data_IF_949679573058
#
_entry.id   IF_949679573058
#
_cell.length_a   1.000
_cell.length_b   1.000
_cell.length_c   1.000
_cell.angle_alpha   90.00
_cell.angle_beta   90.00
_cell.angle_gamma   90.00
#
_symmetry.space_group_name_H-M   'P 1'
#
loop_
_entity.id
_entity.type
_entity.pdbx_description
1 polymer ?
#
# COMPACT_ATOMS: atom_id res chain seq x y z
N UNK A 1 -2.09 15.25 20.97
CA UNK A 1 -1.74 14.50 22.11
C UNK A 1 -0.55 14.16 21.57
N UNK A 2 0.70 14.18 22.24
CA UNK A 2 1.93 13.81 22.39
C UNK A 2 2.16 12.33 22.67
N UNK A 3 2.81 11.24 22.45
CA UNK A 3 3.23 10.12 23.10
C UNK A 3 4.38 11.08 24.16
N UNK A 4 4.64 10.24 25.22
CA UNK A 4 5.33 10.49 26.36
C UNK A 4 5.81 9.85 27.14
N UNK A 5 6.95 8.88 26.97
CA UNK A 5 7.63 7.57 27.70
C UNK A 5 7.77 7.86 29.45
N UNK A 6 7.74 8.99 29.73
CA UNK A 6 7.95 9.05 30.85
C UNK A 6 6.40 9.16 32.11
N UNK A 7 5.29 9.12 31.18
CA UNK A 7 3.42 9.59 31.42
C UNK A 7 4.13 8.28 32.41
N UNK A 8 3.39 8.45 33.52
CA UNK A 8 3.45 7.75 34.80
C UNK A 8 1.82 7.28 34.48
N UNK A 9 1.71 5.98 34.58
CA UNK A 9 0.07 5.00 34.44
C UNK A 9 -0.24 4.51 35.81
N UNK A 10 -1.09 5.39 36.58
CA UNK A 10 -1.51 4.60 38.06
C UNK A 10 -3.00 4.43 37.73
N UNK A 11 -3.40 2.74 38.17
CA UNK A 11 -2.24 2.12 38.33
C UNK A 11 -1.38 1.33 37.80
N UNK A 12 -0.59 0.80 37.99
CA UNK A 12 0.49 0.36 37.33
C UNK A 12 -0.66 -1.12 36.28
N UNK A 13 -1.13 -1.13 34.61
CA UNK A 13 -1.18 -2.04 34.14
C UNK A 13 -0.94 -4.09 34.34
N UNK A 14 -1.97 -4.68 34.05
CA UNK A 14 -1.47 -5.85 34.79
C UNK A 14 -0.18 -6.81 33.54
N UNK A 15 -0.46 -5.96 32.65
CA UNK A 15 0.34 -6.66 31.61
C UNK A 15 0.73 -5.43 30.58
N UNK A 16 2.17 -5.23 29.86
CA UNK A 16 2.43 -3.73 29.41
C UNK A 16 1.59 -3.32 28.08
N UNK A 17 1.84 -2.16 28.01
CA UNK A 17 1.51 -1.96 26.89
C UNK A 17 2.18 -2.42 25.49
N UNK A 18 1.79 -3.16 24.99
CA UNK A 18 2.58 -3.95 24.09
C UNK A 18 3.28 -3.36 23.05
N UNK A 19 2.98 -2.54 22.89
CA UNK A 19 3.50 -1.39 21.25
C UNK A 19 4.12 0.04 22.38
N UNK A 20 5.63 0.37 22.31
CA UNK A 20 6.32 1.57 22.02
C UNK A 20 5.03 2.78 22.58
N UNK A 21 5.04 3.44 23.57
CA UNK A 21 3.82 4.54 23.50
C UNK A 21 4.12 5.74 22.21
N UNK A 22 5.70 5.59 21.51
CA UNK A 22 5.84 6.40 20.45
C UNK A 22 5.07 5.59 19.30
N UNK A 23 4.53 4.51 19.04
CA UNK A 23 3.62 3.56 18.55
C UNK A 23 2.43 3.64 18.78
N UNK A 24 1.61 4.81 19.78
CA UNK A 24 0.42 4.96 19.94
C UNK A 24 -0.56 6.38 18.94
N UNK A 25 0.31 6.76 18.16
CA UNK A 25 0.26 8.02 17.64
C UNK A 25 -0.76 7.14 16.39
N UNK A 26 -1.70 8.54 16.48
CA UNK A 26 -2.82 8.41 15.50
C UNK A 26 -1.70 7.70 14.06
N UNK A 27 -1.21 8.42 13.43
CA UNK A 27 -0.82 8.87 12.24
C UNK A 27 -0.41 7.37 12.05
N UNK A 28 0.25 6.47 12.88
CA UNK A 28 1.12 5.05 12.86
C UNK A 28 -0.40 4.15 12.93
N UNK A 29 -1.62 4.24 13.36
CA UNK A 29 -2.84 3.75 13.70
C UNK A 29 -3.49 3.78 11.94
N UNK A 30 -3.17 4.38 11.34
CA UNK A 30 -4.41 4.79 10.16
C UNK A 30 -3.46 4.65 9.18
N UNK A 31 -1.97 4.65 8.86
CA UNK A 31 -1.56 4.59 7.46
C UNK A 31 -1.66 2.76 6.80
N UNK A 32 -1.16 1.94 7.72
CA UNK A 32 -0.97 0.82 7.61
C UNK A 32 -2.62 0.13 7.11
N UNK A 33 -3.40 0.38 7.69
CA UNK A 33 -4.65 0.13 6.97
C UNK A 33 -5.16 0.54 5.81
N UNK A 34 -4.86 1.42 5.46
CA UNK A 34 -4.63 1.85 4.40
C UNK A 34 -3.83 1.74 3.10
N UNK A 35 -2.45 1.45 3.45
CA UNK A 35 -1.98 0.72 2.38
C UNK A 35 -2.29 -0.74 2.22
N UNK A 36 -2.95 -1.59 3.27
CA UNK A 36 -3.65 -3.01 2.87
C UNK A 36 -5.03 -2.80 2.26
N UNK A 37 -5.80 -1.69 2.83
CA UNK A 37 -6.92 -1.34 1.89
C UNK A 37 -6.41 -1.27 0.18
N UNK A 38 -4.66 -0.62 -0.31
CA UNK A 38 -4.62 -0.28 -1.56
C UNK A 38 -4.18 -1.85 -1.50
N UNK A 39 -3.59 -2.28 -1.28
CA UNK A 39 -2.91 -4.09 -1.41
C UNK A 39 -4.29 -4.99 -1.70
N UNK A 40 -4.95 -4.66 -1.41
CA UNK A 40 -6.46 -5.80 -1.50
C UNK A 40 -7.21 -5.27 -2.88
N UNK A 41 -6.74 -3.51 -3.11
CA UNK A 41 -7.40 -3.15 -4.05
C UNK A 41 -7.03 -3.61 -4.82
N UNK A 42 -5.78 -3.63 -5.15
CA UNK A 42 -4.82 -4.44 -6.62
C UNK A 42 -5.62 -5.85 -6.83
N UNK A 43 -5.85 -6.60 -5.90
CA UNK A 43 -6.85 -7.69 -6.24
C UNK A 43 -7.49 -7.88 -6.76
N UNK A 44 -8.88 -6.74 -6.85
CA UNK A 44 -9.60 -6.75 -7.94
C UNK A 44 -8.84 -6.60 -9.33
N UNK A 45 -8.78 -5.55 -9.70
CA UNK A 45 -7.79 -5.35 -11.17
C UNK A 45 -7.37 -6.65 -11.26
N UNK A 46 -6.61 -7.47 -10.56
CA UNK A 46 -5.55 -8.77 -11.13
C UNK A 46 -7.20 -9.38 -11.29
N UNK A 47 -8.21 -9.67 -10.80
CA UNK A 47 -9.06 -10.87 -10.94
C UNK A 47 -9.93 -10.60 -11.90
N UNK A 48 -10.13 -9.07 -12.59
CA UNK A 48 -10.44 -8.67 -13.96
C UNK A 48 -9.36 -8.87 -14.80
N UNK A 49 -7.90 -8.80 -14.61
CA UNK A 49 -7.16 -9.16 -15.66
C UNK A 49 -7.37 -11.27 -16.00
N UNK A 50 -7.37 -11.81 -15.05
CA UNK A 50 -7.29 -13.18 -15.02
C UNK A 50 -8.94 -13.49 -15.63
N UNK A 51 -10.35 -12.83 -15.63
CA UNK A 51 -11.04 -13.24 -16.51
C UNK A 51 -11.24 -13.14 -17.28
N UNK A 52 -10.13 -11.60 -17.69
CA UNK A 52 -10.90 -11.44 -19.25
C UNK A 52 -9.18 -12.27 -20.21
N UNK A 53 -8.46 -12.71 -19.64
CA UNK A 53 -7.46 -14.12 -20.11
C UNK A 53 -8.19 -15.24 -20.06
N UNK A 54 -9.11 -15.78 -18.78
CA UNK A 54 -10.11 -16.88 -19.40
C UNK A 54 -10.93 -17.19 -20.33
N UNK A 55 -12.01 -15.70 -20.30
CA UNK A 55 -12.97 -15.56 -21.21
C UNK A 55 -11.94 -15.28 -23.29
N UNK A 56 -10.96 -15.05 -23.18
CA UNK A 56 -10.45 -14.23 -24.21
C UNK A 56 -11.04 -13.02 -24.69
N UNK A 57 -11.68 -12.46 -23.71
CA UNK A 57 -11.56 -10.93 -24.36
C UNK A 57 -11.49 -9.86 -23.49
N UNK A 58 -10.29 -9.34 -24.24
CA UNK A 58 -10.25 -7.80 -24.02
C UNK A 58 -10.11 -7.02 -24.60
N UNK A 59 -11.16 -6.46 -24.13
CA UNK A 59 -11.84 -5.20 -24.83
C UNK A 59 -11.43 -3.55 -24.14
N UNK A 60 -11.97 -2.76 -24.94
CA UNK A 60 -11.97 -0.95 -24.59
C UNK A 60 -13.29 -1.24 -23.11
N UNK A 61 -14.20 -1.77 -23.35
CA UNK A 61 -15.29 -2.23 -22.04
C UNK A 61 -14.76 -2.59 -20.77
N UNK A 62 -13.75 -3.93 -20.59
CA UNK A 62 -12.90 -4.38 -19.70
C UNK A 62 -11.98 -3.17 -19.07
N UNK A 63 -10.91 -2.84 -20.20
CA UNK A 63 -10.71 -1.59 -19.33
C UNK A 63 -11.10 -0.51 -18.72
N UNK A 64 -12.63 0.06 -18.87
CA UNK A 64 -13.18 1.24 -18.51
C UNK A 64 -13.84 0.31 -17.11
N UNK A 65 -14.29 -0.83 -17.03
CA UNK A 65 -14.73 -1.63 -15.81
C UNK A 65 -13.91 -1.69 -14.78
N UNK A 66 -12.66 -2.01 -15.24
CA UNK A 66 -11.28 -1.99 -14.00
C UNK A 66 -10.39 -0.71 -13.43
N UNK A 67 -10.73 0.52 -14.49
CA UNK A 67 -10.03 1.23 -14.30
C UNK A 67 -10.39 2.06 -12.39
N UNK A 68 -12.14 2.23 -12.68
CA UNK A 68 -12.48 2.78 -10.99
C UNK A 68 -11.73 1.66 -9.99
N UNK A 69 -11.48 0.51 -10.18
CA UNK A 69 -11.11 -0.14 -9.32
C UNK A 69 -9.48 -0.05 -8.68
N UNK A 70 -8.85 0.17 -9.96
CA UNK A 70 -7.41 0.13 -10.09
C UNK A 70 -7.34 1.99 -9.31
N UNK A 71 -8.50 2.54 -9.65
CA UNK A 71 -8.02 4.37 -9.33
C UNK A 71 -8.01 3.85 -7.65
N UNK A 72 -9.67 3.45 -7.03
CA UNK A 72 -9.73 3.38 -5.64
C UNK A 72 -8.75 2.49 -4.35
N UNK A 73 -7.67 1.81 -5.49
CA UNK A 73 -6.55 1.22 -5.06
C UNK A 73 -5.57 2.04 -5.08
N UNK A 74 -5.40 2.41 -5.95
CA UNK A 74 -4.17 3.94 -6.32
C UNK A 74 -4.22 5.06 -4.98
N UNK A 75 -5.54 5.18 -4.86
CA UNK A 75 -6.17 6.29 -4.07
C UNK A 75 -5.67 5.78 -2.63
N UNK A 76 -6.05 5.02 -1.89
CA UNK A 76 -5.54 3.96 -0.81
C UNK A 76 -4.24 3.73 -0.53
N UNK A 77 -3.29 3.30 -1.65
CA UNK A 77 -1.96 3.51 -1.51
C UNK A 77 -1.04 4.72 -1.43
N UNK A 78 -1.49 5.67 -2.52
CA UNK A 78 -1.28 7.25 -2.07
C UNK A 78 -0.99 7.72 -0.85
N UNK A 79 -2.82 7.99 -0.10
CA UNK A 79 -2.81 8.30 0.95
C UNK A 79 -2.08 7.56 2.37
N UNK A 80 -2.24 6.30 2.18
CA UNK A 80 -1.29 5.63 3.10
C UNK A 80 0.39 5.88 2.51
N UNK A 81 0.96 5.68 1.81
CA UNK A 81 2.10 6.05 1.60
C UNK A 81 2.15 7.40 2.47
N UNK A 82 1.78 8.44 1.80
CA UNK A 82 1.86 9.93 2.52
C UNK A 82 1.61 10.03 3.65
N UNK A 83 0.89 9.58 4.03
CA UNK A 83 0.56 9.31 5.99
C UNK A 83 1.56 8.55 6.98
N UNK A 84 1.93 8.00 5.88
CA UNK A 84 3.34 6.86 6.55
C UNK A 84 4.14 8.15 6.82
N UNK A 85 4.78 8.16 5.56
CA UNK A 85 5.80 9.62 5.28
C UNK A 85 5.90 10.33 6.33
N UNK A 86 4.73 10.91 6.72
CA UNK A 86 4.15 12.39 7.37
C UNK A 86 4.63 12.20 8.67
N UNK A 87 4.15 10.51 9.29
CA UNK A 87 4.08 9.88 10.78
C UNK A 87 5.39 10.17 10.84
N UNK A 88 6.73 9.52 10.04
CA UNK A 88 7.87 9.01 10.17
C UNK A 88 8.35 10.58 10.41
N UNK A 89 7.90 11.66 9.38
CA UNK A 89 8.59 13.07 9.65
C UNK A 89 8.53 13.35 11.17
N UNK A 90 7.02 13.43 11.53
CA UNK A 90 6.41 14.12 12.91
C UNK A 90 7.38 13.38 13.96
N UNK A 91 7.28 11.83 13.92
CA UNK A 91 7.40 11.05 15.10
C UNK A 91 9.32 10.95 14.88
N UNK A 92 9.60 10.40 14.21
CA UNK A 92 11.18 9.57 14.06
C UNK A 92 12.34 11.12 13.75
N UNK A 93 11.83 12.17 13.10
CA UNK A 93 12.92 13.58 13.03
C UNK A 93 14.02 13.65 12.05
N UNK A 94 13.43 12.35 11.35
CA UNK A 94 14.23 11.35 10.11
C UNK A 94 15.01 12.60 9.33
N UNK A 95 15.43 13.87 9.80
CA UNK A 95 16.09 14.67 8.83
C UNK A 95 14.92 15.14 7.47
N UNK A 96 13.91 14.82 7.36
CA UNK A 96 12.93 15.08 6.02
C UNK A 96 12.42 14.45 5.95
N UNK A 97 11.30 14.31 5.03
CA UNK A 97 10.11 13.71 4.90
C UNK A 97 10.30 12.89 3.94
N UNK A 98 11.33 12.05 3.74
CA UNK A 98 11.93 11.34 2.33
C UNK A 98 13.41 10.45 3.29
N UNK A 99 13.43 10.08 4.56
CA UNK A 99 14.46 9.21 4.66
C UNK A 99 13.47 7.73 4.67
N UNK A 100 14.29 6.63 3.89
CA UNK A 100 13.75 5.48 3.33
C UNK A 100 13.86 4.27 3.83
N UNK A 101 12.94 3.59 4.56
CA UNK A 101 12.54 2.03 5.15
C UNK A 101 12.75 1.75 4.14
N UNK A 102 12.72 -0.02 4.28
CA UNK A 102 13.01 -1.22 3.14
C UNK A 102 11.20 -1.30 3.33
N UNK A 103 10.57 -0.91 4.12
CA UNK A 103 8.87 -1.27 4.46
C UNK A 103 8.19 -0.18 3.53
N UNK A 104 8.75 0.98 3.92
CA UNK A 104 8.18 2.19 2.90
C UNK A 104 8.70 2.30 1.03
N UNK A 105 9.94 1.67 1.21
CA UNK A 105 9.80 0.87 -0.16
C UNK A 105 8.96 0.01 -0.99
N UNK A 106 8.55 -1.17 -0.09
CA UNK A 106 8.01 -2.06 -0.64
C UNK A 106 6.20 -1.55 -0.97
N UNK A 107 6.38 -0.26 -0.58
CA UNK A 107 4.64 -0.01 -0.56
C UNK A 107 4.72 1.05 -2.19
N UNK A 108 5.88 1.23 -2.30
CA UNK A 108 5.90 1.97 -3.42
C UNK A 108 6.06 0.99 -4.76
N UNK A 109 6.64 0.24 -5.00
CA UNK A 109 6.50 -0.68 -6.11
C UNK A 109 5.10 -0.85 -6.46
N UNK A 110 4.21 -1.21 -5.64
CA UNK A 110 2.74 -1.41 -6.40
C UNK A 110 2.01 -0.06 -6.68
N UNK A 111 2.27 0.83 -6.18
CA UNK A 111 1.90 2.19 -6.54
C UNK A 111 2.15 2.67 -7.97
N UNK A 112 4.24 2.29 -7.76
CA UNK A 112 3.98 2.50 -9.54
C UNK A 112 3.53 1.80 -10.57
N UNK A 113 3.45 0.15 -10.30
CA UNK A 113 2.85 -0.37 -11.18
C UNK A 113 1.52 -0.03 -10.73
N UNK A 114 0.71 0.16 -10.33
CA UNK A 114 -1.23 0.90 -10.51
C UNK A 114 -0.63 2.11 -10.87
N UNK A 115 0.30 3.05 -10.78
CA UNK A 115 0.02 3.92 -11.73
C UNK A 115 -0.03 3.92 -13.54
N UNK A 116 1.35 3.21 -13.63
CA UNK A 116 1.42 2.96 -15.15
C UNK A 116 0.02 2.08 -15.44
N UNK A 117 -0.20 1.15 -14.57
CA UNK A 117 -1.65 0.69 -14.73
C UNK A 117 -2.95 1.72 -15.36
N UNK A 118 -3.38 2.37 -14.24
CA UNK A 118 -4.01 3.49 -14.66
C UNK A 118 -3.88 4.02 -15.87
N UNK A 119 -2.57 4.72 -16.50
CA UNK A 119 -2.45 5.14 -17.59
C UNK A 119 -2.41 4.57 -19.15
N UNK A 120 -1.99 3.52 -18.61
CA UNK A 120 -2.57 2.15 -19.80
C UNK A 120 -3.93 1.90 -20.06
N UNK A 121 -4.18 1.57 -18.81
CA UNK A 121 -6.04 1.52 -19.12
C UNK A 121 -6.66 2.17 -19.86
N UNK A 122 -6.68 3.69 -19.40
CA UNK A 122 -7.11 4.92 -20.24
C UNK A 122 -6.61 5.11 -21.96
N UNK A 123 -5.45 4.51 -22.13
CA UNK A 123 -4.93 4.33 -23.69
C UNK A 123 -5.70 3.21 -24.23
N UNK A 124 -5.99 1.78 -23.54
CA UNK A 124 -6.31 0.59 -24.13
C UNK A 124 -8.01 1.30 -24.56
N UNK A 125 -8.88 2.30 -23.11
CA UNK A 125 -10.09 2.49 -23.41
C UNK A 125 -10.26 3.09 -24.44
N UNK A 126 -9.32 4.20 -24.73
CA UNK A 126 -9.61 5.28 -26.12
C UNK A 126 -9.13 4.69 -27.81
N UNK A 127 -7.86 4.03 -27.51
CA UNK A 127 -7.00 3.94 -28.54
C UNK A 127 -7.31 2.43 -29.19
N UNK A 128 -7.73 1.22 -28.07
CA UNK A 128 -7.91 -0.21 -27.92
C UNK A 128 -6.51 -0.22 -28.58
N UNK A 129 -5.15 0.03 -27.88
CA UNK A 129 -4.05 -0.39 -27.66
C UNK A 129 -3.33 -0.46 -26.15
N UNK A 130 -2.00 -1.00 -25.96
CA UNK A 130 -1.71 -1.62 -24.73
C UNK A 130 -2.54 -2.72 -24.06
N UNK A 131 -3.24 -3.14 -24.77
CA UNK A 131 -4.22 -4.53 -24.10
C UNK A 131 -3.41 -5.62 -22.99
N UNK A 132 -2.21 -5.95 -23.74
CA UNK A 132 -0.90 -6.98 -23.12
C UNK A 132 -0.61 -6.01 -22.24
N UNK A 133 -0.02 -4.76 -22.32
CA UNK A 133 0.66 -3.99 -21.04
C UNK A 133 -0.25 -3.93 -19.66
N UNK A 134 -1.76 -3.41 -20.02
CA UNK A 134 -2.61 -2.99 -19.33
C UNK A 134 -2.91 -4.62 -18.70
N UNK A 135 -2.99 -5.63 -19.06
CA UNK A 135 -3.23 -7.30 -18.63
C UNK A 135 -1.97 -7.41 -17.75
N UNK A 136 -1.11 -7.58 -18.37
CA UNK A 136 0.23 -7.49 -17.56
C UNK A 136 0.82 -6.53 -16.07
N UNK A 137 0.29 -5.15 -16.32
CA UNK A 137 0.60 -4.31 -14.91
C UNK A 137 -0.24 -4.29 -14.15
N UNK A 138 -1.92 -5.31 -14.66
CA UNK A 138 -2.80 -5.84 -13.23
C UNK A 138 -1.87 -6.62 -12.71
N UNK A 139 -1.61 -7.80 -13.21
CA UNK A 139 -0.73 -8.71 -12.73
C UNK A 139 0.76 -8.41 -11.65
N UNK A 140 1.17 -7.49 -12.62
CA UNK A 140 2.23 -7.08 -11.70
C UNK A 140 2.26 -6.39 -10.80
N UNK A 141 1.20 -5.54 -10.17
CA UNK A 141 0.70 -4.59 -9.13
C UNK A 141 0.38 -5.60 -8.43
N UNK A 142 -0.36 -6.23 -8.61
CA UNK A 142 -0.95 -6.98 -7.33
C UNK A 142 0.33 -7.92 -7.38
N UNK A 143 0.96 -8.72 -7.66
CA UNK A 143 2.06 -9.37 -7.75
C UNK A 143 3.20 -8.65 -6.61
N UNK A 144 3.12 -7.21 -7.12
CA UNK A 144 3.86 -6.46 -5.90
C UNK A 144 3.57 -6.12 -5.10
N UNK A 145 2.19 -6.00 -4.48
CA UNK A 145 1.20 -6.17 -3.45
C UNK A 145 1.46 -7.45 -2.11
N UNK A 146 1.29 -8.58 -2.88
CA UNK A 146 1.83 -9.86 -2.31
C UNK A 146 3.20 -10.19 -1.84
N UNK A 147 4.49 -9.18 -2.71
CA UNK A 147 5.77 -9.61 -2.44
C UNK A 147 5.94 -8.36 -1.30
N UNK A 148 5.26 -7.06 -1.27
CA UNK A 148 5.28 -6.29 -0.03
C UNK A 148 4.46 -6.28 1.04
N UNK A 149 3.64 -7.37 1.44
CA UNK A 149 3.05 -7.66 2.38
C UNK A 149 3.81 -8.51 2.75
N UNK A 150 4.54 -9.62 1.69
CA UNK A 150 5.36 -10.51 2.53
C UNK A 150 6.25 -10.53 3.33
N UNK A 151 7.14 -9.03 2.65
CA UNK A 151 8.60 -8.19 3.01
C UNK A 151 8.26 -7.50 4.35
N UNK A 152 6.87 -7.27 4.66
CA UNK A 152 6.40 -6.45 5.82
C UNK A 152 6.21 -7.44 6.84
N UNK A 153 5.76 -8.43 6.88
CA UNK A 153 5.40 -9.77 7.93
C UNK A 153 5.85 -10.95 7.98
N UNK A 154 7.13 -10.99 7.16
CA UNK A 154 7.87 -12.33 7.01
C UNK A 154 8.99 -11.64 8.43
N UNK A 155 9.44 -10.88 8.62
CA UNK A 155 10.76 -10.65 9.55
C UNK A 155 11.69 -10.79 9.01
N UNK A 156 12.13 -10.79 7.99
CA UNK A 156 13.26 -11.19 6.98
C UNK A 156 14.29 -9.71 7.08
N UNK A 157 13.58 -8.49 6.50
CA UNK A 157 13.96 -7.41 6.81
C UNK A 157 13.66 -6.66 7.99
N UNK A 158 14.85 -6.15 9.05
CA UNK A 158 15.25 -5.25 9.94
C UNK A 158 14.33 -3.78 9.77
N UNK A 159 13.54 -3.85 10.23
CA UNK A 159 12.65 -2.30 9.92
C UNK A 159 12.22 -1.88 11.62
N UNK A 160 11.99 -0.04 11.87
CA UNK A 160 11.58 0.10 13.14
C UNK A 160 10.03 0.09 12.94
N UNK A 161 9.31 -0.31 11.54
CA UNK A 161 8.03 -0.52 11.55
C UNK A 161 7.41 -1.45 11.72
N UNK A 162 9.04 -3.09 11.36
CA UNK A 162 8.56 -4.64 12.10
C UNK A 162 7.84 -4.40 13.18
N UNK A 163 6.42 -4.89 13.02
CA UNK A 163 5.86 -5.25 14.50
C UNK A 163 6.78 -6.35 15.15
N UNK A 164 7.08 -6.15 16.04
CA UNK A 164 7.59 -7.56 17.31
C UNK A 164 6.64 -8.42 17.28
N UNK A 165 6.72 -9.18 16.42
CA UNK A 165 5.88 -10.66 17.27
C UNK A 165 6.45 -11.37 18.27
#
# INVERSE_FOLDING_TARGET
>A
MTSNPFARVFPAPLEGNDLNPVLQDIGLAIHPPLLYLGYVGCSISFAFAVAALIEGRIDAAWARWARPWTLAAWMFLTVGIAMGSYWAYYELGWGGFWFWDPVENASIMPWLAATALLHSAVVMEKRDALKIWTVLLAILAFSLSLIGTFLVRSGVLTSVHAFAG
#
